data_IF_394926575506
#
_entry.id   IF_394926575506
#
_cell.length_a   1.000
_cell.length_b   1.000
_cell.length_c   1.000
_cell.angle_alpha   90.00
_cell.angle_beta   90.00
_cell.angle_gamma   90.00
#
_symmetry.space_group_name_H-M   'P 1'
#
loop_
_entity.id
_entity.type
_entity.pdbx_description
1 polymer ?
#
# COMPACT_ATOMS: atom_id res chain seq x y z
N UNK A 1 13.09 -5.55 10.23
CA UNK A 1 12.42 -4.72 10.68
C UNK A 1 11.18 -5.46 9.75
N UNK A 2 10.03 -5.86 10.61
CA UNK A 2 9.18 -6.79 9.99
C UNK A 2 8.76 -6.46 8.61
N UNK A 3 7.93 -6.94 7.77
CA UNK A 3 7.69 -6.64 6.62
C UNK A 3 6.05 -6.49 6.94
N UNK A 4 5.11 -7.13 8.08
CA UNK A 4 4.42 -6.17 8.19
C UNK A 4 4.09 -4.92 8.54
N UNK A 5 5.30 -4.45 9.69
CA UNK A 5 5.03 -3.03 9.89
C UNK A 5 5.45 -2.44 8.31
N UNK A 6 5.95 -2.79 7.75
CA UNK A 6 6.39 -1.98 6.32
C UNK A 6 5.02 -2.14 5.60
N UNK A 7 4.40 -3.13 5.66
CA UNK A 7 2.87 -3.13 4.76
C UNK A 7 1.93 -1.99 5.71
N UNK A 8 1.36 -2.26 7.01
CA UNK A 8 1.27 -1.46 7.52
C UNK A 8 1.31 -0.15 7.43
N UNK A 9 2.45 0.55 7.24
CA UNK A 9 2.83 2.21 7.08
C UNK A 9 2.47 2.33 5.52
N UNK A 10 2.76 1.46 4.60
CA UNK A 10 2.73 1.54 3.22
C UNK A 10 1.11 1.69 2.71
N UNK A 11 0.22 1.23 3.65
CA UNK A 11 -1.06 1.16 3.93
C UNK A 11 -1.70 2.58 3.56
N UNK A 12 -1.74 2.54 5.15
CA UNK A 12 -1.52 3.82 5.64
C UNK A 12 -1.31 5.12 5.11
N UNK A 13 -0.24 5.23 4.63
CA UNK A 13 0.53 6.54 3.40
C UNK A 13 -0.30 6.13 1.99
N UNK A 14 -0.71 5.24 1.56
CA UNK A 14 -1.71 5.35 0.32
C UNK A 14 -2.87 5.76 0.53
N UNK A 15 -3.67 5.53 1.97
CA UNK A 15 -4.72 6.06 2.04
C UNK A 15 -4.97 7.06 2.42
N UNK A 16 -3.75 8.08 3.00
CA UNK A 16 -3.57 9.32 2.92
C UNK A 16 -3.56 10.05 1.32
N UNK A 17 -3.19 9.52 0.87
CA UNK A 17 -3.26 9.97 -0.58
C UNK A 17 -4.14 10.05 -1.01
N UNK A 18 -4.76 9.06 -0.85
CA UNK A 18 -6.14 8.75 -1.99
C UNK A 18 -7.41 9.94 -0.94
N UNK A 19 -7.44 9.95 0.08
CA UNK A 19 -8.50 10.87 0.96
C UNK A 19 -7.98 12.12 0.56
N UNK A 20 -6.66 12.79 0.47
CA UNK A 20 -6.60 14.05 0.18
C UNK A 20 -6.39 14.34 -1.08
N UNK A 21 -6.97 13.79 -2.16
CA UNK A 21 -7.42 14.29 -3.46
C UNK A 21 -7.76 15.70 -3.23
N UNK A 22 -9.45 15.85 -2.62
CA UNK A 22 -9.62 16.86 -2.59
C UNK A 22 -9.15 17.88 -2.05
N UNK A 23 -8.24 17.91 -0.81
CA UNK A 23 -7.20 18.92 -0.33
C UNK A 23 -5.91 19.09 -1.76
N UNK A 24 -5.87 18.15 -2.45
CA UNK A 24 -5.25 18.95 -3.49
C UNK A 24 -5.59 19.23 -4.42
N UNK A 25 -6.58 19.31 -5.12
CA UNK A 25 -7.54 19.87 -6.07
C UNK A 25 -7.89 21.38 -5.01
N UNK A 26 -8.17 21.35 -3.96
CA UNK A 26 -8.42 22.97 -3.62
C UNK A 26 -6.97 23.68 -3.82
N UNK A 27 -5.99 23.18 -3.12
CA UNK A 27 -4.61 23.44 -3.33
C UNK A 27 -4.16 24.31 -4.65
N UNK A 28 -4.46 23.52 -5.80
CA UNK A 28 -3.98 23.62 -7.09
C UNK A 28 -5.16 24.38 -8.01
N UNK A 29 -6.00 25.18 -7.09
CA UNK A 29 -7.56 25.84 -8.12
C UNK A 29 -6.77 26.87 -8.76
N UNK A 30 -5.74 28.02 -8.17
CA UNK A 30 -5.49 28.92 -8.53
C UNK A 30 -4.33 29.10 -10.03
N UNK A 31 -4.20 27.88 -9.65
CA UNK A 31 -3.18 27.46 -10.96
C UNK A 31 -3.65 27.34 -12.10
N UNK A 32 -2.43 28.10 -13.38
CA UNK A 32 -2.41 27.13 -14.60
C UNK A 32 -3.01 26.13 -14.48
N UNK A 33 -4.41 26.21 -16.00
CA UNK A 33 -4.33 24.47 -16.32
C UNK A 33 -3.22 23.07 -16.60
N UNK A 34 -2.27 23.94 -16.44
CA UNK A 34 -1.19 23.06 -16.85
C UNK A 34 -0.61 22.65 -16.21
N UNK A 35 -0.77 23.37 -15.00
CA UNK A 35 0.06 23.32 -13.14
C UNK A 35 -0.74 22.30 -12.73
N UNK A 36 -2.12 22.68 -12.84
CA UNK A 36 -3.02 21.65 -12.28
C UNK A 36 -3.26 20.43 -12.56
N UNK A 37 -3.23 20.07 -14.16
CA UNK A 37 -2.94 18.94 -14.86
C UNK A 37 -1.73 18.11 -14.62
N UNK A 38 -0.56 18.75 -14.32
CA UNK A 38 1.04 18.37 -13.88
C UNK A 38 0.96 18.04 -12.40
N UNK A 39 0.43 18.93 -11.45
CA UNK A 39 -0.12 18.10 -10.59
C UNK A 39 -0.53 17.27 -10.27
N UNK A 40 -1.70 16.70 -10.98
CA UNK A 40 -2.64 15.68 -10.33
C UNK A 40 -2.09 14.56 -11.33
N UNK A 41 -1.40 14.85 -12.83
CA UNK A 41 -0.19 13.41 -12.93
C UNK A 41 0.52 13.21 -11.45
N UNK A 42 1.32 14.01 -11.38
CA UNK A 42 2.18 13.95 -10.34
C UNK A 42 1.77 13.03 -9.09
N UNK A 43 0.54 13.40 -8.10
CA UNK A 43 -0.15 12.69 -7.24
C UNK A 43 -0.33 11.27 -7.89
N UNK A 44 -1.40 11.44 -9.54
CA UNK A 44 -1.88 9.68 -9.25
C UNK A 44 -0.25 9.23 -9.64
N UNK A 45 0.62 9.23 -10.31
CA UNK A 45 1.68 8.53 -10.23
C UNK A 45 2.63 7.90 -9.03
N UNK A 46 2.31 9.34 -7.74
CA UNK A 46 2.88 8.95 -6.42
C UNK A 46 1.71 7.89 -6.01
N UNK A 47 0.75 7.78 -6.35
CA UNK A 47 -0.24 6.44 -5.79
C UNK A 47 -0.02 5.18 -6.53
N UNK A 48 -0.08 5.50 -7.53
CA UNK A 48 0.56 4.48 -8.31
C UNK A 48 2.06 3.34 -7.96
N UNK A 49 2.73 4.04 -7.70
CA UNK A 49 4.05 3.36 -7.27
C UNK A 49 3.97 2.83 -5.67
N UNK A 50 3.09 3.77 -5.27
CA UNK A 50 2.67 3.42 -3.83
C UNK A 50 1.76 2.35 -3.59
N UNK A 51 1.18 1.53 -4.54
CA UNK A 51 0.83 0.61 -4.90
C UNK A 51 1.06 -0.37 -4.89
N UNK A 52 2.00 -0.15 -5.99
CA UNK A 52 3.32 -1.00 -6.40
C UNK A 52 4.28 -1.53 -5.58
N UNK A 53 5.02 -0.49 -5.02
CA UNK A 53 5.06 -0.84 -3.63
C UNK A 53 4.44 -1.76 -2.74
N UNK A 54 2.99 -1.66 -1.95
CA UNK A 54 2.36 -2.67 -1.64
C UNK A 54 2.22 -4.13 -1.68
N UNK A 55 2.26 -4.10 -3.03
CA UNK A 55 2.01 -5.33 -3.86
C UNK A 55 3.08 -5.93 -3.85
N UNK A 56 4.54 -5.03 -3.95
CA UNK A 56 5.55 -6.27 -4.15
C UNK A 56 5.62 -6.77 -2.73
N UNK A 57 5.45 -5.90 -1.50
CA UNK A 57 5.70 -6.34 -0.10
C UNK A 57 4.30 -7.77 0.24
N UNK A 58 3.26 -7.55 -0.03
CA UNK A 58 2.64 -8.30 -0.03
C UNK A 58 3.37 -9.58 -0.73
N UNK A 59 3.61 -9.90 -1.94
CA UNK A 59 4.20 -10.96 -2.39
C UNK A 59 5.48 -11.02 -1.82
N UNK A 60 6.18 -10.48 -1.48
CA UNK A 60 7.32 -11.22 -0.62
C UNK A 60 6.92 -11.23 1.49
N UNK A 61 5.91 -11.58 1.40
CA UNK A 61 5.84 -12.20 2.90
C UNK A 61 6.34 -13.42 3.01
N UNK A 62 6.86 -14.23 3.31
CA UNK A 62 6.37 -15.44 3.37
C UNK A 62 5.00 -15.68 3.59
N UNK A 63 4.52 -16.68 2.85
CA UNK A 63 3.79 -17.23 2.80
C UNK A 63 4.16 -18.14 4.00
N UNK A 64 3.58 -18.11 5.54
CA UNK A 64 3.39 -19.14 6.18
C UNK A 64 2.07 -19.81 5.78
N UNK A 65 2.30 -20.96 5.01
CA UNK A 65 1.56 -22.20 4.72
C UNK A 65 1.60 -23.03 6.22
N UNK A 66 0.66 -22.14 6.91
CA UNK A 66 0.33 -23.00 8.07
C UNK A 66 -0.22 -24.55 6.99
N UNK A 67 0.38 -25.40 6.99
CA UNK A 67 -0.03 -26.95 6.94
C UNK A 67 -0.47 -27.60 8.21
N UNK A 68 -2.06 -27.46 8.20
CA UNK A 68 -3.05 -27.53 9.09
C UNK A 68 -2.44 -29.05 9.11
N UNK A 69 -1.63 -30.08 8.36
CA UNK A 69 -1.43 -31.36 8.35
C UNK A 69 -0.68 -31.92 9.46
N UNK A 70 0.06 -31.10 10.34
CA UNK A 70 0.45 -31.93 11.07
C UNK A 70 -0.33 -32.47 12.10
N UNK A 71 -1.06 -33.79 11.58
CA UNK A 71 -1.58 -34.76 12.62
C UNK A 71 -1.02 -34.87 13.77
N UNK A 72 -1.70 -35.09 15.27
CA UNK A 72 -1.27 -34.96 16.44
C UNK A 72 -0.94 -36.63 16.35
N UNK A 73 0.71 -37.37 16.13
CA UNK A 73 1.10 -38.68 16.71
C UNK A 73 0.59 -38.77 18.05
N UNK A 74 -0.59 -39.39 18.18
CA UNK A 74 -1.01 -40.33 19.24
C UNK A 74 0.42 -40.46 20.10
N UNK A 75 0.46 -41.35 21.59
CA UNK A 75 1.26 -41.46 22.14
C UNK A 75 0.88 -43.33 22.25
N UNK A 76 1.45 -43.90 21.50
CA UNK A 76 1.56 -45.24 21.79
C UNK A 76 1.60 -45.68 23.35
N UNK A 77 1.19 -46.86 23.45
CA UNK A 77 0.49 -47.32 25.08
C UNK A 77 1.84 -47.14 25.94
#
# INVERSE_FOLDING_TARGET
MNNDFRIAKVQRTLRWFEEDIPLLNMRVKELSKERQESARKFAAAVIDETRAELQRLLRAQPHDVYDPGEVPCEPAD
#
